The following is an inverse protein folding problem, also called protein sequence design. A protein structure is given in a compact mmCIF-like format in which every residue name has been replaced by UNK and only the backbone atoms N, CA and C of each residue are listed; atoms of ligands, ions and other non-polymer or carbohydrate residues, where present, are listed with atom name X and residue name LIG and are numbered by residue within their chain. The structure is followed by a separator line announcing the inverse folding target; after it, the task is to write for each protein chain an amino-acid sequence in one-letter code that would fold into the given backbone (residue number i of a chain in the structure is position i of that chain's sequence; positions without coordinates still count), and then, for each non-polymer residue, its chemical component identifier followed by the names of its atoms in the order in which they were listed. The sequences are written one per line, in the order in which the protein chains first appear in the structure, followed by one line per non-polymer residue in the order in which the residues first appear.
data_IF_689771057443
#
_entry.id   IF_689771057443
#
_cell.length_a   1.000
_cell.length_b   1.000
_cell.length_c   1.000
_cell.angle_alpha   90.00
_cell.angle_beta   90.00
_cell.angle_gamma   90.00
#
_symmetry.space_group_name_H-M   'P 1'
#
loop_
_entity.id
_entity.type
_entity.pdbx_description
1 polymer ?
#
# COMPACT_ATOMS: atom_id res chain seq x y z
N UNK A 1 1.06 12.26 -18.90
CA UNK A 1 -0.58 11.93 -18.58
C UNK A 1 -0.60 11.46 -17.36
N UNK A 2 -0.08 10.53 -16.80
CA UNK A 2 -0.19 9.97 -15.60
C UNK A 2 -0.33 11.61 -14.52
N UNK A 3 0.41 11.87 -14.30
CA UNK A 3 0.48 13.56 -13.35
C UNK A 3 0.17 14.13 -13.80
N UNK A 4 -1.14 14.15 -15.08
CA UNK A 4 -2.37 14.85 -15.62
C UNK A 4 -3.51 14.45 -14.28
N UNK A 5 -3.72 13.34 -14.37
CA UNK A 5 -4.55 12.75 -13.60
C UNK A 5 -4.44 12.49 -12.19
N UNK A 6 -3.07 12.49 -11.87
CA UNK A 6 -3.08 12.78 -10.66
C UNK A 6 -3.50 13.93 -10.48
N UNK A 7 -3.24 15.47 -10.79
CA UNK A 7 -3.35 16.47 -10.21
C UNK A 7 -4.78 16.27 -10.69
N UNK A 8 -5.29 16.16 -11.39
CA UNK A 8 -6.75 16.36 -11.40
C UNK A 8 -7.84 15.75 -10.72
N UNK A 9 -7.41 14.50 -9.63
CA UNK A 9 -7.70 13.53 -8.74
C UNK A 9 -7.55 14.28 -7.38
N UNK A 10 -6.30 14.78 -7.13
CA UNK A 10 -6.29 15.85 -6.49
C UNK A 10 -6.48 16.95 -5.88
N UNK A 11 -7.08 17.60 -7.03
CA UNK A 11 -8.00 18.55 -7.38
C UNK A 11 -9.48 18.25 -6.75
N UNK A 12 -9.76 17.36 -7.12
CA UNK A 12 -11.28 16.95 -7.19
C UNK A 12 -11.31 16.53 -5.71
N UNK A 13 -10.17 16.04 -5.23
CA UNK A 13 -10.44 15.29 -3.43
C UNK A 13 -10.06 16.96 -2.88
N UNK A 14 -10.14 17.73 -3.28
CA UNK A 14 -9.56 19.11 -2.21
C UNK A 14 -8.55 19.63 -1.63
N UNK A 15 -7.48 18.40 -1.65
CA UNK A 15 -6.47 18.78 -1.79
C UNK A 15 -5.65 19.47 -2.25
N UNK A 16 -5.59 20.37 -3.66
CA UNK A 16 -5.24 21.19 -4.25
C UNK A 16 -6.41 22.30 -4.80
N UNK A 17 -5.78 23.17 -4.70
CA UNK A 17 -7.00 24.38 -5.25
C UNK A 17 -7.06 24.07 -6.93
N UNK A 18 -8.42 24.59 -7.42
CA UNK A 18 -8.01 25.04 -9.02
C UNK A 18 -7.59 25.77 -9.27
N UNK A 19 -6.53 25.45 -10.66
CA UNK A 19 -5.44 26.57 -11.27
C UNK A 19 -6.42 27.99 -11.60
N UNK A 20 -7.14 28.05 -11.69
CA UNK A 20 -8.03 28.88 -12.55
C UNK A 20 -8.88 29.79 -11.70
N UNK A 21 -9.69 29.31 -10.37
CA UNK A 21 -10.47 29.62 -9.73
C UNK A 21 -9.95 30.25 -8.26
N UNK A 22 -8.88 29.12 -8.20
CA UNK A 22 -8.63 29.49 -6.51
C UNK A 22 -9.18 28.68 -5.69
N UNK A 23 -10.02 28.21 -5.90
CA UNK A 23 -11.33 27.45 -5.14
C UNK A 23 -10.84 25.91 -4.90
N UNK A 24 -11.21 25.42 -3.45
CA UNK A 24 -10.89 24.07 -3.36
C UNK A 24 -12.78 23.83 -2.87
N UNK A 25 -12.75 23.04 -3.82
CA UNK A 25 -14.14 22.34 -4.23
C UNK A 25 -13.27 20.49 -4.28
N UNK A 26 -14.19 19.48 -2.92
CA UNK A 26 -15.00 18.31 -3.45
C UNK A 26 -15.67 17.73 -4.05
N UNK A 27 -15.31 16.81 -5.25
CA UNK A 27 -15.83 16.33 -6.14
C UNK A 27 -15.16 14.78 -6.27
N UNK A 28 -16.30 13.94 -4.94
CA UNK A 28 -15.66 12.60 -4.96
C UNK A 28 -15.96 11.45 -6.26
N UNK A 29 -16.85 12.43 -6.76
CA UNK A 29 -17.41 11.33 -7.98
C UNK A 29 -16.28 11.24 -9.30
N UNK A 30 -15.76 12.73 -9.76
CA UNK A 30 -15.12 12.94 -10.63
C UNK A 30 -13.34 12.46 -9.56
N UNK A 31 -13.36 12.25 -8.86
CA UNK A 31 -11.63 11.93 -8.19
C UNK A 31 -11.70 10.34 -8.12
N UNK A 32 -13.01 9.58 -8.56
CA UNK A 32 -13.00 8.31 -8.63
C UNK A 32 -13.16 7.93 -9.76
N UNK A 33 -13.58 8.70 -10.93
CA UNK A 33 -13.12 8.48 -12.24
C UNK A 33 -12.01 8.75 -12.57
N UNK A 34 -11.01 9.37 -12.15
CA UNK A 34 -9.72 10.03 -12.26
C UNK A 34 -8.96 8.56 -11.83
N UNK A 35 -9.34 8.24 -10.95
CA UNK A 35 -8.28 7.13 -9.88
C UNK A 35 -8.96 5.89 -10.82
N UNK A 36 -9.70 5.71 -11.38
CA UNK A 36 -10.24 4.22 -12.08
C UNK A 36 -9.20 4.98 -13.41
N UNK A 37 -9.65 6.03 -14.07
CA UNK A 37 -8.87 5.74 -15.32
C UNK A 37 -7.38 5.08 -14.68
N UNK A 38 -6.83 6.14 -14.09
CA UNK A 38 -5.23 5.49 -13.95
C UNK A 38 -5.22 4.13 -13.54
N UNK A 39 -6.20 3.61 -13.15
CA UNK A 39 -6.25 2.00 -12.72
C UNK A 39 -6.16 1.35 -14.13
N UNK A 40 -6.82 1.50 -14.92
CA UNK A 40 -7.69 1.37 -16.30
C UNK A 40 -5.69 1.18 -16.79
N UNK A 41 -5.38 2.50 -16.69
CA UNK A 41 -3.63 2.69 -17.65
C UNK A 41 -3.32 2.00 -17.16
N UNK A 42 -3.10 2.14 -15.91
CA UNK A 42 -1.95 0.31 -15.26
C UNK A 42 -2.22 -0.92 -15.99
N UNK A 43 -3.46 -1.15 -15.99
CA UNK A 43 -3.68 -2.30 -16.80
C UNK A 43 -3.54 -2.97 -18.05
N UNK A 44 -3.54 -1.94 -19.12
CA UNK A 44 -3.67 -1.61 -20.15
C UNK A 44 -2.18 -1.55 -20.24
N UNK A 45 -1.01 -1.23 -19.49
CA UNK A 45 0.42 -1.08 -19.95
C UNK A 45 1.40 -1.80 -19.29
N UNK A 46 0.49 -3.02 -18.29
CA UNK A 46 0.79 -4.00 -17.88
C UNK A 46 2.21 -4.63 -18.76
N UNK A 47 3.47 -4.80 -18.46
CA UNK A 47 4.83 -5.45 -19.38
C UNK A 47 5.45 -4.34 -20.38
N UNK A 48 4.76 -3.18 -20.56
CA UNK A 48 5.64 -2.31 -20.94
C UNK A 48 6.13 -1.12 -20.79
N UNK A 49 5.93 -1.09 -19.18
CA UNK A 49 6.47 -0.11 -18.32
C UNK A 49 7.55 -0.78 -17.92
N UNK A 50 8.94 -0.02 -17.78
CA UNK A 50 9.87 -0.09 -17.19
C UNK A 50 9.42 -0.18 -15.41
N UNK A 51 10.40 -0.91 -14.24
CA UNK A 51 10.17 -0.93 -13.53
C UNK A 51 9.93 0.30 -12.46
N UNK A 52 10.51 1.22 -12.61
CA UNK A 52 10.55 2.91 -12.01
C UNK A 52 8.93 3.38 -12.63
N UNK A 53 8.53 3.10 -13.76
CA UNK A 53 7.58 3.56 -14.21
C UNK A 53 6.25 2.91 -13.15
N UNK A 54 5.99 1.60 -13.55
CA UNK A 54 5.50 0.69 -12.35
C UNK A 54 4.94 1.13 -11.02
N UNK A 55 6.22 1.19 -10.80
CA UNK A 55 6.37 1.41 -9.26
C UNK A 55 6.04 3.02 -8.98
N UNK A 56 6.42 4.06 -9.96
CA UNK A 56 5.83 5.61 -9.96
C UNK A 56 4.46 5.26 -9.68
N UNK A 57 3.40 4.36 -11.23
CA UNK A 57 2.29 4.65 -10.79
C UNK A 57 1.68 3.80 -9.79
N UNK A 58 1.87 2.61 -9.44
CA UNK A 58 1.49 1.91 -8.08
C UNK A 58 1.52 2.97 -7.07
N UNK A 59 2.10 3.71 -7.34
CA UNK A 59 2.51 4.58 -5.64
C UNK A 59 1.32 5.83 -5.49
N UNK A 60 1.24 6.22 -7.13
CA UNK A 60 0.30 7.50 -6.69
C UNK A 60 -0.93 6.77 -6.99
N UNK A 61 -1.25 5.48 -7.53
CA UNK A 61 -2.46 5.12 -7.30
C UNK A 61 -2.56 4.23 -5.84
N UNK A 62 -1.92 3.97 -5.15
CA UNK A 62 -2.25 3.92 -3.65
C UNK A 62 -2.09 4.82 -2.96
N UNK A 63 -1.52 6.03 -3.29
CA UNK A 63 -1.58 7.47 -2.41
C UNK A 63 -3.10 7.87 -2.59
N UNK A 64 -3.56 7.87 -4.14
CA UNK A 64 -4.37 8.62 -4.51
C UNK A 64 -6.04 7.92 -3.73
N UNK A 65 -6.40 6.62 -3.74
CA UNK A 65 -6.64 5.67 -3.02
C UNK A 65 -7.02 6.09 -1.65
N UNK A 66 -5.73 5.94 -0.97
CA UNK A 66 -5.76 6.66 0.54
C UNK A 66 -6.54 8.09 0.80
N UNK A 67 -6.08 9.29 0.12
CA UNK A 67 -6.68 10.16 0.03
C UNK A 67 -8.25 10.38 -0.05
N UNK A 68 -8.62 9.68 -0.95
CA UNK A 68 -10.29 9.28 -1.37
C UNK A 68 -10.48 8.85 -0.18
N UNK A 69 -10.26 7.73 0.43
CA UNK A 69 -10.77 7.38 1.32
C UNK A 69 -11.08 8.03 2.87
N UNK A 70 -9.80 9.09 3.38
CA UNK A 70 -9.76 10.13 3.70
C UNK A 70 -10.68 10.96 3.66
N UNK A 71 -10.87 11.19 2.43
CA UNK A 71 -11.64 12.41 1.99
C UNK A 71 -13.27 12.21 2.27
N UNK A 72 -13.82 10.72 1.62
CA UNK A 72 -15.15 10.54 2.26
C UNK A 72 -15.41 10.24 3.09
N UNK A 73 -14.51 9.70 4.29
CA UNK A 73 -14.47 9.70 5.64
C UNK A 73 -15.36 10.75 6.21
N UNK A 74 -14.63 11.75 5.80
CA UNK A 74 -14.72 13.14 6.12
C UNK A 74 -15.70 13.75 5.76
N UNK A 75 -16.59 13.60 4.43
CA UNK A 75 -17.40 14.54 3.66
C UNK A 75 -18.81 13.40 4.59
N UNK A 76 -18.94 11.90 4.68
CA UNK A 76 -19.82 11.56 5.61
C UNK A 76 -19.67 11.73 6.59
N UNK A 77 -18.68 11.95 7.32
CA UNK A 77 -19.02 12.23 8.94
C UNK A 77 -19.78 13.77 9.18
N UNK A 78 -19.22 14.88 8.04
CA UNK A 78 -19.55 16.09 8.47
C UNK A 78 -21.29 16.21 7.61
N UNK A 79 -21.49 15.39 6.78
CA UNK A 79 -23.17 15.05 6.48
C UNK A 79 -23.98 14.02 7.68
N UNK A 80 -23.12 13.24 8.47
CA UNK A 80 -24.11 12.80 9.56
C UNK A 80 -24.14 13.62 10.91
N UNK A 81 -23.53 14.82 10.69
CA UNK A 81 -23.43 15.42 12.24
C UNK A 81 -25.17 16.24 12.18
N UNK A 82 -25.73 16.16 11.48
CA UNK A 82 -27.45 16.85 12.16
C UNK A 82 -28.38 15.01 11.97
N UNK A 83 -28.11 14.34 13.09
CA UNK A 83 -29.05 13.38 13.22
C UNK A 83 -28.30 12.82 14.50
N UNK A 84 -28.20 13.40 15.66
CA UNK A 84 -28.25 12.47 16.87
C UNK A 84 -29.46 11.53 16.87
N UNK A 85 -28.06 10.57 17.59
CA UNK A 85 -28.25 8.95 18.02
C UNK A 85 -27.61 8.51 18.45
N UNK A 86 -27.68 8.37 19.76
CA UNK A 86 -26.85 7.75 21.04
C UNK A 86 -26.52 6.33 20.45
N UNK A 87 -25.56 5.50 19.78
CA UNK A 87 -24.94 4.58 19.65
C UNK A 87 -23.43 3.48 20.82
N UNK A 88 -24.03 3.80 21.75
CA UNK A 88 -23.10 3.18 23.02
C UNK A 88 -22.61 1.70 22.23
N UNK A 89 -21.31 2.09 21.92
CA UNK A 89 -20.30 0.82 21.31
C UNK A 89 -20.33 0.31 23.03
N UNK A 90 -20.58 -0.54 23.66
CA UNK A 90 -20.41 -0.83 24.68
C UNK A 90 -19.39 -2.08 24.50
N UNK A 91 -18.11 -2.00 24.11
CA UNK A 91 -17.39 -3.04 23.60
C UNK A 91 -16.88 -4.05 25.07
N UNK A 92 -17.58 -4.69 25.32
CA UNK A 92 -17.37 -6.09 26.35
C UNK A 92 -15.72 -6.83 25.92
N UNK A 93 -15.04 -6.51 26.53
CA UNK A 93 -13.74 -7.44 26.62
C UNK A 93 -13.87 -8.76 26.98
N UNK A 94 -13.73 -10.27 26.43
CA UNK A 94 -13.60 -11.03 26.95
C UNK A 94 -12.48 -11.59 27.72
N UNK A 95 -12.62 -11.59 29.16
CA UNK A 95 -11.57 -11.72 30.09
C UNK A 95 -11.60 -13.25 29.86
N UNK A 96 -10.40 -13.68 29.40
CA UNK A 96 -10.11 -15.13 29.27
C UNK A 96 -8.43 -15.41 30.27
N UNK A 97 -9.46 -16.26 31.47
CA UNK A 97 -8.91 -16.52 31.86
C UNK A 97 -7.87 -18.26 31.31
N UNK A 98 -6.79 -17.95 31.50
CA UNK A 98 -6.14 -19.16 30.96
C UNK A 98 -5.40 -20.05 32.14
N UNK A 99 -5.77 -21.39 31.80
CA UNK A 99 -5.03 -22.43 32.71
C UNK A 99 -3.24 -22.12 31.99
N UNK A 100 -2.35 -22.18 33.13
CA UNK A 100 -0.75 -22.88 33.43
C UNK A 100 -0.93 -23.81 33.12
N UNK A 101 -0.58 -24.71 31.84
CA UNK A 101 0.41 -25.81 31.87
C UNK A 101 1.68 -25.87 31.56
N UNK A 102 2.78 -26.23 33.22
CA UNK A 102 3.78 -26.41 32.93
C UNK A 102 4.01 -27.50 32.40
N UNK A 103 4.87 -27.69 30.92
CA UNK A 103 5.85 -29.21 30.90
C UNK A 103 6.71 -28.22 29.60
N UNK A 104 7.94 -27.95 30.38
CA UNK A 104 9.72 -28.42 29.71
C UNK A 104 10.00 -29.95 29.71
N UNK A 105 10.15 -29.84 28.15
CA UNK A 105 11.56 -30.88 28.46
C UNK A 105 12.85 -30.43 27.84
N UNK A 106 13.61 -30.48 28.89
CA UNK A 106 14.83 -30.23 28.24
C UNK A 106 15.51 -31.21 27.48
N UNK A 107 15.63 -30.77 26.23
CA UNK A 107 16.71 -31.77 25.25
C UNK A 107 17.86 -31.31 25.10
N UNK A 108 18.74 -31.91 25.03
CA UNK A 108 20.22 -31.51 25.31
C UNK A 108 20.83 -31.24 23.64
N UNK A 109 21.79 -30.70 23.52
CA UNK A 109 22.45 -30.08 22.31
C UNK A 109 23.58 -31.59 22.06
N UNK A 110 23.89 -31.62 20.58
CA UNK A 110 24.70 -32.54 20.08
C UNK A 110 24.72 -33.14 18.46
N UNK A 111 25.36 -32.41 17.86
CA UNK A 111 25.35 -32.60 16.45
C UNK A 111 26.50 -32.12 15.73
N UNK A 112 27.84 -31.85 16.11
CA UNK A 112 28.62 -31.80 15.42
C UNK A 112 28.68 -32.20 14.16
N UNK A 113 28.77 -31.82 12.96
CA UNK A 113 29.43 -32.11 11.55
C UNK A 113 30.40 -31.64 11.09
N UNK A 114 31.30 -31.48 10.96
CA UNK A 114 32.73 -31.39 10.84
C UNK A 114 32.46 -32.47 9.11
N UNK A 115 33.20 -31.64 8.02
CA UNK A 115 33.40 -32.27 6.58
C UNK A 115 33.58 -31.25 5.46
N UNK A 116 35.14 -30.78 6.05
CA UNK A 116 35.96 -30.65 4.91
C UNK A 116 35.41 -30.52 3.52
N UNK A 117 36.08 -29.77 3.35
CA UNK A 117 37.18 -29.31 2.49
C UNK A 117 37.16 -30.11 0.75
N UNK A 118 37.24 -28.99 -0.15
CA UNK A 118 38.16 -29.22 -1.15
C UNK A 118 38.70 -28.12 -1.98
N UNK A 119 39.60 -28.00 -1.97
CA UNK A 119 39.96 -26.79 -3.40
C UNK A 119 40.76 -27.85 -4.21
N UNK A 120 39.57 -27.14 -5.54
CA UNK A 120 40.13 -27.88 -7.24
C UNK A 120 40.37 -26.88 -7.88
N UNK A 121 41.55 -26.16 -8.56
CA UNK A 121 42.06 -26.30 -9.58
C UNK A 121 41.70 -25.45 -10.93
N UNK A 122 41.98 -24.21 -10.95
CA UNK A 122 43.12 -23.63 -11.72
C UNK A 122 43.05 -24.68 -12.74
N UNK A 123 42.59 -23.37 -14.56
CA UNK A 123 43.42 -24.11 -15.52
C UNK A 123 43.21 -22.53 -16.03
N UNK A 124 44.27 -22.39 -16.47
CA UNK A 124 44.77 -21.32 -17.75
C UNK A 124 44.74 -21.40 -18.61
N UNK A 125 43.68 -20.53 -20.15
CA UNK A 125 44.57 -21.55 -21.49
C UNK A 125 43.83 -20.05 -22.26
N UNK A 126 44.34 -19.32 -23.08
CA UNK A 126 45.35 -19.12 -23.70
C UNK A 126 45.40 -19.36 -25.11
N UNK A 127 45.74 -18.69 -26.01
CA UNK A 127 45.37 -19.12 -27.36
C UNK A 127 44.38 -17.91 -28.11
N UNK A 128 44.90 -16.66 -28.39
CA UNK A 128 46.26 -16.23 -29.35
C UNK A 128 45.22 -16.04 -30.35
N UNK A 129 44.89 -15.21 -31.54
CA UNK A 129 44.86 -15.03 -32.99
C UNK A 129 43.67 -14.49 -33.39
#
# INVERSE_FOLDING_TARGET
LVATFEAAAMQQLGKIAHPVTGEVEVNLEGARDSIDMLAMMAEKTEGNLNEDERRLLEHILYQLRLNFVDVADAVEAAAGGEGGGEGTAQGSAPEGDGPEDDSVPKGDPSGSHEGEDTPGARRAGGGDQ
#
